data_IF_883283148462
#
_entry.id   IF_883283148462
#
_cell.length_a   1.000
_cell.length_b   1.000
_cell.length_c   1.000
_cell.angle_alpha   90.00
_cell.angle_beta   90.00
_cell.angle_gamma   90.00
#
_symmetry.space_group_name_H-M   'P 1'
#
loop_
_entity.id
_entity.type
_entity.pdbx_description
1 polymer ?
#
# COMPACT_ATOMS: atom_id res chain seq x y z
N UNK A 1 3.44 52.29 42.06
CA UNK A 1 3.87 50.83 41.19
C UNK A 1 2.98 49.81 40.97
N UNK A 2 2.42 49.03 40.54
CA UNK A 2 1.66 47.89 40.57
C UNK A 2 2.30 46.68 39.07
N UNK A 3 3.40 46.22 39.51
CA UNK A 3 3.85 44.91 38.69
C UNK A 3 2.68 43.87 38.71
N UNK A 4 1.84 43.70 37.57
CA UNK A 4 1.36 42.99 37.21
C UNK A 4 2.03 41.68 36.85
N UNK A 5 2.52 40.94 37.84
CA UNK A 5 3.00 39.10 37.06
C UNK A 5 2.59 38.45 36.36
N UNK A 6 2.05 38.18 35.80
CA UNK A 6 1.71 37.13 34.77
C UNK A 6 2.19 35.92 35.11
N UNK A 7 1.90 35.14 35.97
CA UNK A 7 2.37 33.86 35.84
C UNK A 7 1.81 33.01 35.38
N UNK A 8 2.56 32.82 34.22
CA UNK A 8 1.77 31.66 33.32
C UNK A 8 1.81 30.04 34.42
N UNK A 9 1.20 29.60 34.25
CA UNK A 9 1.16 28.23 34.42
C UNK A 9 1.06 27.39 33.74
N UNK A 10 2.45 26.81 33.34
CA UNK A 10 2.59 25.24 32.57
C UNK A 10 1.98 24.40 33.09
N UNK A 11 0.85 23.80 33.23
CA UNK A 11 0.60 22.44 33.55
C UNK A 11 1.37 21.42 32.82
N UNK A 12 2.20 21.04 33.51
CA UNK A 12 2.89 19.70 32.76
C UNK A 12 1.58 18.44 33.33
N UNK A 13 1.24 18.19 31.91
CA UNK A 13 0.21 16.97 32.21
C UNK A 13 1.15 15.87 32.22
N UNK A 14 1.11 15.28 33.26
CA UNK A 14 1.61 13.64 33.32
C UNK A 14 0.86 12.79 32.82
N UNK A 15 0.73 12.45 31.31
CA UNK A 15 0.09 11.53 31.10
C UNK A 15 0.42 9.81 31.34
N UNK A 16 -0.92 9.18 32.07
CA UNK A 16 -0.38 7.64 32.51
C UNK A 16 -0.98 7.08 30.93
N UNK A 17 -1.06 5.86 30.97
CA UNK A 17 -1.04 5.04 30.41
C UNK A 17 -2.83 4.85 30.39
N UNK A 18 -3.70 5.52 31.04
CA UNK A 18 -5.43 5.65 31.13
C UNK A 18 -5.52 7.02 30.28
N UNK A 19 -4.89 7.88 30.68
CA UNK A 19 -4.51 9.56 30.10
C UNK A 19 -4.84 9.08 28.63
N UNK A 20 -3.56 8.38 27.82
CA UNK A 20 -3.79 8.33 26.56
C UNK A 20 -4.91 8.04 26.08
N UNK A 21 -6.06 7.25 26.27
CA UNK A 21 -6.75 6.93 25.51
C UNK A 21 -8.43 8.08 25.36
N UNK A 22 -7.74 9.32 26.14
CA UNK A 22 -9.07 10.27 25.87
C UNK A 22 -7.75 11.36 25.07
N UNK A 23 -6.86 11.37 24.26
CA UNK A 23 -6.19 12.71 23.46
C UNK A 23 -7.05 11.79 22.07
N UNK A 24 -7.99 12.65 21.83
CA UNK A 24 -8.36 12.61 20.45
C UNK A 24 -7.59 13.09 19.22
N UNK A 25 -7.00 13.95 19.43
CA UNK A 25 -5.56 14.38 18.49
C UNK A 25 -4.41 15.19 19.54
N UNK A 26 -3.59 14.64 18.53
CA UNK A 26 -2.02 15.48 19.08
C UNK A 26 -1.81 16.55 18.61
N UNK A 27 -1.05 18.10 19.44
CA UNK A 27 -1.25 19.17 18.75
C UNK A 27 -0.27 19.06 17.81
N UNK A 28 -0.38 20.44 17.39
CA UNK A 28 0.60 20.22 15.82
C UNK A 28 2.11 20.36 15.81
N UNK A 29 2.58 20.39 16.20
CA UNK A 29 3.88 20.77 17.05
C UNK A 29 4.43 18.95 17.48
N UNK A 30 3.51 18.45 17.71
CA UNK A 30 3.87 16.70 18.32
C UNK A 30 3.31 15.88 16.81
N UNK A 31 5.01 16.23 15.63
CA UNK A 31 4.85 15.10 14.86
C UNK A 31 4.85 13.68 14.78
N UNK A 32 3.76 12.94 14.65
CA UNK A 32 4.09 11.73 14.86
C UNK A 32 5.08 10.95 13.46
N UNK A 33 6.09 11.18 13.96
CA UNK A 33 7.13 11.00 13.28
C UNK A 33 7.01 9.43 12.97
N UNK A 34 6.65 9.11 11.58
CA UNK A 34 6.31 7.43 11.55
C UNK A 34 4.91 7.47 10.26
N UNK A 35 4.81 6.15 10.12
CA UNK A 35 3.16 5.75 9.70
C UNK A 35 2.47 6.13 10.45
N UNK A 36 1.65 7.15 9.40
CA UNK A 36 0.05 7.77 9.98
C UNK A 36 -1.11 6.81 8.94
N UNK A 37 -1.64 6.17 9.85
CA UNK A 37 -2.74 4.98 9.36
C UNK A 37 -3.90 6.15 8.71
N UNK A 38 -4.16 5.78 7.69
CA UNK A 38 -5.41 6.24 6.72
C UNK A 38 -6.52 6.00 6.81
N UNK A 39 -6.64 4.18 6.07
CA UNK A 39 -7.38 3.15 6.13
C UNK A 39 -7.32 2.22 6.00
N UNK A 40 -7.97 1.13 6.68
CA UNK A 40 -8.03 -0.07 6.38
C UNK A 40 -8.96 -0.65 5.94
N UNK A 41 -8.82 -1.17 5.07
CA UNK A 41 -9.99 -2.10 4.44
C UNK A 41 -9.33 -4.01 4.87
N UNK A 42 -10.85 -4.45 5.80
CA UNK A 42 -10.80 -5.84 5.58
C UNK A 42 -11.54 -6.24 5.07
N UNK A 43 -10.99 -7.85 4.23
CA UNK A 43 -11.54 -8.98 3.41
C UNK A 43 -12.17 -10.00 4.08
N UNK A 44 -13.46 -10.04 4.28
CA UNK A 44 -13.94 -11.46 5.20
C UNK A 44 -14.54 -12.40 3.99
N UNK A 45 -14.63 -11.93 3.11
CA UNK A 45 -15.75 -12.67 1.85
C UNK A 45 -15.33 -12.07 0.37
N UNK A 46 -15.51 -13.33 -0.21
CA UNK A 46 -14.91 -12.55 -2.06
C UNK A 46 -15.17 -11.77 -2.30
N UNK A 47 -14.35 -10.49 -2.95
CA UNK A 47 -14.45 -9.28 -2.83
C UNK A 47 -13.62 -8.75 -4.69
N UNK A 48 -14.14 -8.58 -5.21
CA UNK A 48 -13.32 -8.63 -7.15
C UNK A 48 -12.16 -7.44 -6.76
N UNK A 49 -12.74 -6.26 -6.13
CA UNK A 49 -11.63 -5.40 -5.85
C UNK A 49 -11.54 -4.24 -5.23
N UNK A 50 -10.19 -3.98 -4.11
CA UNK A 50 -10.24 -3.20 -3.20
C UNK A 50 -9.96 -1.98 -3.54
N UNK A 51 -10.36 -1.16 -3.62
CA UNK A 51 -9.82 0.55 -4.31
C UNK A 51 -9.93 1.47 -2.97
N UNK A 52 -8.70 2.22 -3.05
CA UNK A 52 -8.74 3.37 -2.03
C UNK A 52 -8.95 4.75 -3.26
N UNK A 53 -9.65 5.48 -2.43
CA UNK A 53 -10.16 7.09 -3.95
C UNK A 53 -10.31 8.04 -3.03
N UNK A 54 -9.54 9.46 -3.42
CA UNK A 54 -9.02 10.33 -2.75
C UNK A 54 -10.74 10.56 -2.74
N UNK A 55 -10.73 11.71 -1.42
CA UNK A 55 -11.91 12.34 -1.02
C UNK A 55 -13.28 11.47 -0.94
N UNK A 56 -12.88 9.61 -0.27
CA UNK A 56 -13.67 8.74 -0.16
C UNK A 56 -13.51 7.85 0.90
N UNK A 57 -14.18 8.19 2.20
CA UNK A 57 -14.30 7.33 3.39
C UNK A 57 -12.75 7.41 3.86
N UNK A 58 -12.59 8.55 3.95
CA UNK A 58 -11.04 9.07 5.05
C UNK A 58 -10.13 8.85 4.23
N UNK A 59 -10.09 8.51 2.85
CA UNK A 59 -8.90 8.27 2.01
C UNK A 59 -8.39 9.68 1.54
N UNK A 60 -7.11 10.31 1.38
CA UNK A 60 -6.45 11.34 1.20
C UNK A 60 -5.13 10.89 -0.07
N UNK A 61 -5.01 11.45 -1.36
CA UNK A 61 -4.05 11.43 -1.70
C UNK A 61 -3.45 13.12 -2.15
N UNK A 62 -3.24 13.70 -1.38
CA UNK A 62 -2.85 15.16 -1.06
C UNK A 62 -1.06 15.70 -0.67
N UNK A 63 -0.99 16.50 -0.89
CA UNK A 63 0.30 17.47 -0.22
C UNK A 63 0.82 16.99 1.04
N UNK A 64 0.05 16.34 2.25
CA UNK A 64 -0.20 16.22 3.37
C UNK A 64 0.94 15.34 3.73
N UNK A 65 1.21 14.51 2.55
CA UNK A 65 1.91 13.24 2.94
C UNK A 65 2.81 13.06 1.59
N UNK A 66 4.22 12.92 1.66
CA UNK A 66 5.18 12.56 0.52
C UNK A 66 5.46 11.28 0.13
N UNK A 67 5.12 10.68 0.73
CA UNK A 67 4.50 8.70 0.83
C UNK A 67 3.91 8.47 1.82
N UNK A 68 3.16 7.25 0.42
CA UNK A 68 1.91 6.55 0.76
C UNK A 68 2.25 5.16 0.65
N UNK A 69 1.98 4.62 1.59
CA UNK A 69 2.06 2.99 2.12
C UNK A 69 0.98 2.27 2.17
N UNK A 70 1.13 1.27 1.06
CA UNK A 70 0.22 0.22 1.37
C UNK A 70 0.27 -1.00 1.42
N UNK A 71 0.13 -1.50 2.60
CA UNK A 71 0.78 -2.93 2.94
C UNK A 71 -1.25 -3.76 3.05
N UNK A 72 -0.40 -4.68 1.92
CA UNK A 72 -1.00 -5.62 2.02
C UNK A 72 -0.66 -7.10 3.45
N UNK A 73 -1.62 -7.77 3.90
CA UNK A 73 -1.64 -8.72 4.92
C UNK A 73 -2.29 -9.56 4.73
N UNK A 74 -1.69 -10.87 4.44
CA UNK A 74 -2.66 -12.50 4.29
C UNK A 74 -3.45 -11.79 3.40
N UNK A 75 -3.55 -11.49 2.11
CA UNK A 75 -4.65 -11.54 1.18
C UNK A 75 -4.10 -12.90 0.45
N UNK A 76 -5.69 -13.49 0.43
CA UNK A 76 -5.77 -15.09 0.13
C UNK A 76 -6.69 -15.21 -1.02
N UNK A 77 -6.40 -15.67 -2.16
CA UNK A 77 -7.04 -15.26 -3.49
C UNK A 77 -8.48 -16.68 -3.24
N UNK A 78 -9.20 -16.27 -4.08
CA UNK A 78 -10.43 -17.75 -3.83
C UNK A 78 -10.32 -18.62 -4.77
N UNK A 79 -9.21 -18.87 -5.40
CA UNK A 79 -8.76 -19.77 -6.86
C UNK A 79 -7.13 -19.66 -6.42
N UNK A 80 -6.87 -21.46 -7.09
CA UNK A 80 -4.77 -21.13 -7.41
C UNK A 80 -4.54 -20.29 -8.00
N UNK A 81 -3.31 -20.10 -7.91
CA UNK A 81 -2.36 -19.45 -8.80
C UNK A 81 -2.82 -18.22 -9.36
N UNK A 82 -3.24 -17.18 -8.35
CA UNK A 82 -3.47 -16.07 -8.89
C UNK A 82 -2.52 -14.91 -8.56
N UNK A 83 -2.37 -13.75 -9.13
CA UNK A 83 -1.59 -12.63 -8.63
C UNK A 83 -1.84 -11.49 -8.22
N UNK A 84 -1.93 -11.21 -7.46
CA UNK A 84 -2.59 -9.71 -6.21
C UNK A 84 -1.61 -8.76 -7.72
N UNK A 85 -2.73 -7.93 -7.96
CA UNK A 85 -2.36 -6.81 -8.98
C UNK A 85 -3.05 -5.47 -8.78
N UNK A 86 -2.28 -4.86 -8.65
CA UNK A 86 -2.70 -2.77 -8.84
C UNK A 86 -2.51 -2.27 -10.29
N UNK A 87 -3.27 -0.95 -10.14
CA UNK A 87 -3.51 -0.31 -11.00
C UNK A 87 -3.55 1.64 -10.23
N UNK A 88 -3.42 2.26 -11.07
CA UNK A 88 -3.63 3.62 -10.39
C UNK A 88 -4.59 4.74 -11.30
N UNK A 89 -5.19 5.28 -10.87
CA UNK A 89 -6.61 6.32 -11.58
C UNK A 89 -5.93 7.34 -11.59
N UNK A 90 -6.58 8.55 -12.66
CA UNK A 90 -6.06 9.99 -12.39
C UNK A 90 -7.33 10.59 -12.41
N UNK A 91 -8.86 9.97 -12.23
CA UNK A 91 -10.29 10.44 -12.76
C UNK A 91 -11.04 9.79 -11.70
N UNK A 92 -10.39 8.88 -10.76
CA UNK A 92 -11.13 8.27 -9.70
C UNK A 92 -12.24 7.10 -10.50
N UNK A 93 -12.00 6.80 -11.23
CA UNK A 93 -12.71 5.35 -11.85
C UNK A 93 -11.82 4.20 -12.69
N UNK A 94 -11.23 4.91 -13.78
CA UNK A 94 -10.78 4.49 -14.45
C UNK A 94 -9.44 3.77 -14.54
N UNK A 95 -8.96 2.95 -14.09
CA UNK A 95 -7.57 1.91 -13.48
C UNK A 95 -6.85 1.92 -14.33
N UNK A 96 -6.55 2.87 -15.23
CA UNK A 96 -5.56 2.12 -16.61
C UNK A 96 -4.40 3.39 -16.82
N UNK A 97 -3.81 4.12 -15.57
CA UNK A 97 -2.78 5.08 -15.95
C UNK A 97 -1.56 4.14 -16.50
N UNK A 98 -1.00 5.08 -17.65
CA UNK A 98 -0.09 4.03 -18.34
C UNK A 98 1.35 3.84 -17.12
N UNK A 99 2.41 2.47 -17.26
CA UNK A 99 3.04 2.22 -16.25
C UNK A 99 4.41 2.03 -17.30
N UNK A 100 5.60 2.13 -16.77
CA UNK A 100 6.63 1.63 -17.15
C UNK A 100 7.41 1.15 -15.65
N UNK A 101 7.49 -0.24 -15.53
CA UNK A 101 8.45 -0.76 -14.59
C UNK A 101 9.25 -1.47 -14.85
N UNK A 102 9.98 -2.56 -14.29
CA UNK A 102 11.13 -3.30 -13.58
C UNK A 102 10.28 -4.37 -12.50
N UNK A 103 10.78 -5.82 -12.76
CA UNK A 103 10.34 -7.32 -11.61
C UNK A 103 11.34 -8.10 -11.90
N UNK A 104 11.52 -8.65 -10.79
CA UNK A 104 12.29 -9.27 -10.60
C UNK A 104 11.98 -10.07 -8.81
N UNK A 105 12.59 -11.45 -9.26
CA UNK A 105 12.04 -12.31 -7.66
C UNK A 105 12.67 -13.65 -7.35
N UNK A 106 13.12 -14.03 -6.44
CA UNK A 106 13.58 -15.08 -5.73
C UNK A 106 12.72 -16.07 -5.46
N UNK A 107 13.06 -17.28 -5.80
CA UNK A 107 11.84 -18.44 -5.24
C UNK A 107 12.78 -19.22 -4.46
N UNK A 108 11.95 -20.24 -3.72
CA UNK A 108 12.79 -21.71 -3.35
C UNK A 108 11.70 -22.64 -3.03
N UNK A 109 11.36 -23.73 -4.07
CA UNK A 109 10.19 -24.95 -3.73
C UNK A 109 10.62 -25.63 -2.63
N UNK A 110 8.99 -25.65 -1.60
CA UNK A 110 9.27 -26.52 -0.47
C UNK A 110 9.88 -28.24 -0.81
N UNK A 111 10.12 -28.63 -1.88
CA UNK A 111 10.30 -29.90 -2.12
C UNK A 111 12.26 -29.94 -2.88
N UNK A 112 12.80 -28.31 -2.35
CA UNK A 112 14.12 -28.32 -2.35
C UNK A 112 14.52 -28.74 -3.82
N UNK A 113 13.76 -28.39 -4.76
CA UNK A 113 14.34 -28.99 -6.15
C UNK A 113 14.51 -27.94 -7.20
N UNK A 114 14.26 -26.68 -6.87
CA UNK A 114 14.17 -25.78 -7.68
C UNK A 114 14.40 -24.01 -6.62
N UNK A 115 15.24 -23.54 -7.05
CA UNK A 115 15.70 -22.00 -6.61
C UNK A 115 16.18 -21.06 -7.56
N UNK A 116 14.95 -20.40 -8.01
CA UNK A 116 14.77 -19.59 -8.90
C UNK A 116 15.62 -17.85 -8.79
N UNK A 117 16.27 -17.10 -8.97
CA UNK A 117 16.03 -15.76 -9.01
C UNK A 117 16.51 -15.17 -10.79
N UNK A 118 15.50 -14.38 -10.58
CA UNK A 118 14.99 -14.06 -12.19
C UNK A 118 14.06 -12.75 -12.94
N UNK A 119 14.66 -11.89 -13.71
CA UNK A 119 13.84 -11.02 -14.06
C UNK A 119 12.54 -11.51 -14.79
N UNK A 120 11.59 -10.92 -14.28
CA UNK A 120 10.21 -11.18 -15.08
C UNK A 120 9.95 -10.64 -16.08
N UNK A 121 9.80 -10.72 -17.33
CA UNK A 121 10.17 -10.27 -18.41
C UNK A 121 8.48 -10.49 -19.25
N UNK A 122 8.18 -11.07 -18.51
CA UNK A 122 6.03 -11.20 -18.69
C UNK A 122 5.33 -10.52 -17.98
N UNK A 123 6.19 -9.83 -16.54
CA UNK A 123 5.74 -9.27 -15.59
C UNK A 123 6.05 -7.71 -15.42
N UNK A 124 6.89 -7.68 -16.44
CA UNK A 124 7.24 -6.00 -16.62
C UNK A 124 6.37 -5.62 -17.39
N UNK A 125 6.04 -3.92 -17.57
CA UNK A 125 5.31 -3.29 -18.67
C UNK A 125 5.99 -2.35 -19.07
N UNK A 126 6.27 -1.82 -20.45
CA UNK A 126 6.47 -0.82 -21.36
C UNK A 126 5.63 0.37 -21.73
N UNK A 127 5.45 1.37 -20.90
CA UNK A 127 4.05 2.00 -21.16
C UNK A 127 2.96 1.26 -21.37
N UNK A 128 2.77 0.11 -20.62
CA UNK A 128 1.62 -0.32 -20.37
C UNK A 128 0.08 0.60 -19.41
N UNK A 129 -0.55 -0.25 -19.60
CA UNK A 129 -2.54 0.39 -18.93
C UNK A 129 -2.56 -0.92 -17.73
N UNK A 130 -2.37 -2.19 -18.42
CA UNK A 130 -2.83 -3.55 -17.41
C UNK A 130 -2.49 -3.15 -16.03
N UNK A 131 -2.82 -4.06 -15.21
CA UNK A 131 -2.80 -4.14 -14.01
C UNK A 131 -1.19 -4.47 -13.51
N UNK A 132 -0.45 -4.12 -12.87
CA UNK A 132 0.91 -4.26 -12.63
C UNK A 132 1.26 -5.61 -11.05
N UNK A 133 1.88 -6.84 -11.67
CA UNK A 133 1.80 -7.77 -10.36
C UNK A 133 2.45 -7.41 -9.30
N UNK A 134 2.15 -7.78 -8.29
CA UNK A 134 3.23 -7.71 -6.79
C UNK A 134 3.82 -8.62 -6.67
N UNK A 135 3.35 -10.03 -7.40
CA UNK A 135 3.56 -11.26 -6.51
C UNK A 135 3.70 -12.55 -7.96
N UNK A 136 4.55 -13.55 -8.27
CA UNK A 136 4.58 -14.61 -8.89
C UNK A 136 3.26 -15.05 -9.55
N UNK A 137 2.81 -15.95 -7.63
CA UNK A 137 1.47 -16.62 -7.48
C UNK A 137 1.45 -16.62 -5.88
N UNK A 138 -0.34 -17.32 -5.85
CA UNK A 138 -0.25 -17.51 -4.47
C UNK A 138 -1.56 -18.40 -4.82
N UNK A 139 -1.13 -19.27 -3.83
CA UNK A 139 -1.96 -20.24 -3.93
C UNK A 139 -3.87 -20.36 -3.08
N UNK A 140 -4.10 -20.84 -3.15
CA UNK A 140 -5.38 -20.91 -2.31
C UNK A 140 -6.05 -22.32 -1.04
N UNK A 141 -4.88 -22.88 -0.36
CA UNK A 141 -4.61 -23.39 0.13
C UNK A 141 -4.76 -22.79 1.45
N UNK A 142 -5.77 -22.65 2.39
CA UNK A 142 -5.89 -22.63 3.78
C UNK A 142 -4.87 -21.52 4.72
N UNK A 143 -3.85 -22.19 4.36
CA UNK A 143 -2.14 -21.31 4.49
C UNK A 143 -1.46 -20.55 3.89
N UNK A 144 -1.89 -20.24 2.68
CA UNK A 144 -1.44 -19.77 1.81
C UNK A 144 -1.72 -18.48 1.39
N UNK A 145 -0.77 -17.22 1.26
CA UNK A 145 -1.24 -15.98 0.91
C UNK A 145 -0.57 -15.22 0.80
N UNK A 146 -0.39 -14.18 0.25
CA UNK A 146 0.47 -12.85 -0.39
C UNK A 146 0.48 -11.96 0.79
N UNK A 147 1.52 -11.24 1.42
CA UNK A 147 1.82 -10.29 2.81
C UNK A 147 2.99 -9.44 2.00
N UNK A 148 2.56 -7.62 1.91
CA UNK A 148 4.06 -7.15 1.26
C UNK A 148 3.13 -5.81 1.63
N UNK A 149 4.31 -4.40 0.83
CA UNK A 149 4.01 -3.56 0.83
C UNK A 149 4.31 -2.62 -0.86
N UNK A 150 3.13 -1.82 -1.23
CA UNK A 150 3.31 -0.96 -2.25
C UNK A 150 3.76 0.46 -1.70
N UNK A 151 5.03 1.19 -2.11
CA UNK A 151 4.91 2.34 -1.41
C UNK A 151 5.27 3.19 -2.82
N UNK A 152 4.24 4.63 -2.85
CA UNK A 152 4.33 5.58 -4.24
C UNK A 152 4.50 7.01 -3.12
N UNK A 153 5.40 7.18 -4.26
CA UNK A 153 6.15 8.98 -3.84
C UNK A 153 5.18 9.85 -4.51
N UNK A 154 4.72 11.28 -4.08
CA UNK A 154 3.99 12.30 -4.37
C UNK A 154 2.96 11.84 -4.90
N UNK A 155 2.04 11.07 -4.72
CA UNK A 155 1.02 10.87 -5.70
C UNK A 155 -0.01 11.92 -5.97
N UNK A 156 0.34 13.10 -5.54
CA UNK A 156 -0.56 14.44 -5.58
C UNK A 156 0.19 15.51 -7.05
N UNK A 157 1.53 15.11 -7.22
CA UNK A 157 2.25 15.94 -7.29
C UNK A 157 1.59 16.18 -9.18
N UNK A 158 1.79 17.73 -9.79
CA UNK A 158 1.20 17.33 -11.06
C UNK A 158 2.78 17.91 -11.76
N UNK A 159 4.07 17.91 -11.50
CA UNK A 159 5.03 18.19 -11.85
C UNK A 159 5.87 17.27 -12.75
N UNK A 160 5.98 16.01 -11.48
CA UNK A 160 6.66 14.78 -12.23
C UNK A 160 5.70 13.51 -12.28
N UNK A 161 6.28 12.30 -12.86
CA UNK A 161 5.38 10.95 -12.82
C UNK A 161 5.72 10.79 -10.79
N UNK A 162 4.98 9.37 -11.33
CA UNK A 162 4.79 8.86 -9.64
C UNK A 162 5.34 7.73 -9.69
N UNK A 163 6.44 7.72 -8.97
CA UNK A 163 7.65 6.75 -8.83
C UNK A 163 6.60 5.75 -7.77
N UNK A 164 6.96 4.37 -7.80
CA UNK A 164 7.10 3.09 -6.67
C UNK A 164 7.32 2.02 -6.68
N UNK A 165 7.82 1.78 -5.30
CA UNK A 165 8.47 0.62 -4.75
C UNK A 165 7.35 -0.49 -4.25
N UNK A 166 7.71 -1.60 -4.92
CA UNK A 166 7.17 -2.48 -4.45
C UNK A 166 7.80 -3.99 -3.59
N UNK A 167 7.13 -4.40 -2.84
CA UNK A 167 8.05 -5.94 -2.06
C UNK A 167 6.88 -6.85 -1.47
N UNK A 168 6.97 -7.76 -1.61
CA UNK A 168 6.16 -9.04 -1.54
C UNK A 168 6.88 -10.40 -1.45
N UNK A 169 5.83 -11.21 0.12
CA UNK A 169 6.35 -12.18 0.06
C UNK A 169 5.10 -13.35 0.00
N UNK A 170 5.16 -14.32 -0.99
CA UNK A 170 3.92 -15.07 -1.35
C UNK A 170 4.22 -16.51 -0.57
N UNK A 171 3.53 -17.13 -0.72
CA UNK A 171 3.19 -18.83 -0.33
C UNK A 171 2.64 -19.64 -1.69
N UNK A 172 2.95 -20.45 -2.93
CA UNK A 172 2.06 -21.24 -3.50
C UNK A 172 3.16 -22.84 -3.54
N UNK A 173 3.38 -23.32 -2.42
CA UNK A 173 4.09 -24.71 -2.59
C UNK A 173 5.80 -24.01 -2.64
N UNK A 174 5.94 -23.10 -2.61
CA UNK A 174 7.62 -22.47 -3.02
C UNK A 174 6.96 -20.75 -2.11
N UNK A 175 8.00 -20.85 -1.21
CA UNK A 175 8.45 -19.41 -0.95
C UNK A 175 8.69 -18.35 -2.10
N UNK A 176 8.01 -17.64 -2.48
CA UNK A 176 8.43 -16.52 -3.28
C UNK A 176 8.38 -14.96 -2.94
N UNK A 177 9.61 -14.48 -3.06
CA UNK A 177 10.13 -13.01 -2.82
C UNK A 177 10.36 -11.91 -4.23
N UNK A 178 8.89 -11.02 -4.40
CA UNK A 178 9.10 -10.22 -5.37
C UNK A 178 9.48 -9.02 -5.29
N UNK A 179 10.62 -8.22 -5.99
CA UNK A 179 10.72 -6.86 -6.00
C UNK A 179 10.11 -5.83 -7.33
N UNK A 180 9.33 -4.78 -7.29
CA UNK A 180 8.83 -4.47 -8.01
C UNK A 180 9.24 -2.69 -7.81
N UNK A 181 9.57 -2.02 -9.27
CA UNK A 181 9.95 -0.56 -9.18
C UNK A 181 9.77 0.06 -10.02
N UNK A 182 9.03 1.01 -10.42
CA UNK A 182 8.42 1.87 -11.79
C UNK A 182 7.66 3.17 -11.66
N UNK A 183 7.14 3.57 -12.30
CA UNK A 183 6.07 5.25 -12.33
C UNK A 183 4.88 5.29 -13.54
N UNK A 184 4.07 5.91 -13.03
CA UNK A 184 3.19 5.90 -13.91
C UNK A 184 3.20 7.10 -14.62
N UNK A 185 2.97 7.04 -16.04
CA UNK A 185 3.96 7.62 -16.51
C UNK A 185 2.66 9.03 -17.14
N UNK A 186 2.56 9.96 -16.21
CA UNK A 186 1.41 11.18 -16.40
C UNK A 186 2.11 11.91 -15.16
N UNK A 187 1.75 13.13 -15.36
CA UNK A 187 1.92 14.11 -14.71
C UNK A 187 0.87 15.13 -13.76
N UNK A 188 -0.34 14.35 -14.26
CA UNK A 188 -1.83 13.89 -13.96
C UNK A 188 -1.61 13.68 -12.28
N UNK A 189 -2.34 14.02 -11.60
CA UNK A 189 -2.08 13.43 -10.05
C UNK A 189 -3.01 11.82 -9.54
N UNK A 190 -2.69 10.95 -9.04
CA UNK A 190 -2.86 10.00 -8.77
C UNK A 190 -3.80 10.09 -7.70
N UNK A 191 -4.93 9.91 -8.22
CA UNK A 191 -6.68 10.35 -7.34
C UNK A 191 -7.19 8.97 -6.69
N UNK A 192 -6.40 7.47 -7.07
CA UNK A 192 -6.72 6.38 -7.15
C UNK A 192 -5.97 4.84 -6.70
N UNK A 193 -5.97 4.38 -5.90
CA UNK A 193 -5.10 2.57 -6.43
C UNK A 193 -5.90 1.64 -6.15
N UNK A 194 -6.38 0.50 -7.22
CA UNK A 194 -7.31 -0.55 -6.92
C UNK A 194 -6.40 -1.59 -6.73
N UNK A 195 -6.78 -2.11 -5.75
CA UNK A 195 -6.20 -3.83 -5.96
C UNK A 195 -7.04 -4.98 -6.52
N UNK A 196 -6.75 -6.20 -6.74
CA UNK A 196 -7.43 -7.38 -7.52
C UNK A 196 -6.64 -8.40 -7.46
N UNK A 197 -7.26 -9.54 -7.23
CA UNK A 197 -6.55 -10.51 -8.09
C UNK A 197 -6.32 -11.01 -9.61
N UNK A 198 -5.47 -11.74 -10.34
CA UNK A 198 -6.14 -11.19 -11.55
C UNK A 198 -7.02 -12.17 -12.57
N UNK A 199 -6.83 -12.94 -11.46
CA UNK A 199 -8.11 -14.06 -12.43
C UNK A 199 -9.23 -14.51 -11.17
N UNK A 200 -9.23 -13.95 -9.87
CA UNK A 200 -10.24 -14.78 -8.41
C UNK A 200 -10.16 -13.34 -7.85
N UNK A 201 -11.61 -13.75 -6.71
CA UNK A 201 -11.94 -12.44 -5.78
C UNK A 201 -11.07 -12.70 -4.83
N UNK A 202 -10.40 -11.68 -4.63
CA UNK A 202 -10.34 -11.53 -2.75
C UNK A 202 -11.08 -12.27 -1.81
N UNK A 203 -10.17 -13.68 -1.49
CA UNK A 203 -11.12 -14.41 -0.64
C UNK A 203 -11.26 -13.82 1.11
N UNK A 204 -9.87 -13.14 1.63
CA UNK A 204 -9.38 -12.91 2.77
C UNK A 204 -8.29 -12.08 2.39
N UNK A 205 -8.01 -11.24 3.69
CA UNK A 205 -6.84 -10.20 4.32
C UNK A 205 -7.13 -9.15 4.47
N UNK A 206 -6.54 -8.52 4.64
CA UNK A 206 -6.22 -6.58 4.90
C UNK A 206 -5.51 -5.78 4.52
N UNK A 207 -5.79 -5.00 3.30
CA UNK A 207 -4.96 -3.57 3.08
C UNK A 207 -5.01 -2.41 3.57
N UNK A 208 -3.95 -2.14 4.18
CA UNK A 208 -4.18 -0.85 4.90
C UNK A 208 -3.41 0.07 4.44
N UNK A 209 -3.58 1.82 4.38
CA UNK A 209 -3.26 2.83 3.63
C UNK A 209 -2.59 3.68 5.09
N UNK A 210 -1.15 4.00 4.65
CA UNK A 210 -0.13 4.72 5.49
C UNK A 210 -0.04 5.92 4.52
N UNK A 211 0.26 6.86 5.75
CA UNK A 211 1.21 8.22 5.00
C UNK A 211 1.94 8.41 5.96
N UNK A 212 3.27 8.71 5.40
CA UNK A 212 4.46 9.34 5.85
C UNK A 212 4.81 10.78 5.78
N UNK A 213 5.20 11.22 7.31
CA UNK A 213 5.58 12.78 7.10
C UNK A 213 6.67 12.73 7.97
#
# INVERSE_FOLDING_TARGET
NNFNVWSIIMSVVSANNNALSAITALPASVSGGGLNLIKTQTISSDTATVSFIHGTSDVVFDSTYKEYVFKYINCHPASDDQKLVFQATTNGSDFNTTVTNTYFYAQHTEADNSNPFAYGADDDQAQGTAFQRLNESTGADADQSISGYLCMFEPSSTTFVKHYLSRSSTIFDQASHVYGAGYFNTTSAITGIQFKFGGASIGSGVIKLYGIS
#
